data_IF_151389306800
#
_entry.id   IF_151389306800
#
_cell.length_a   1.000
_cell.length_b   1.000
_cell.length_c   1.000
_cell.angle_alpha   90.00
_cell.angle_beta   90.00
_cell.angle_gamma   90.00
#
_symmetry.space_group_name_H-M   'P 1'
#
loop_
_entity.id
_entity.type
_entity.pdbx_description
1 polymer ?
#
# COMPACT_ATOMS: atom_id res chain seq x y z
N UNK A 1 4.53 -9.33 -10.48
CA UNK A 1 3.22 -7.75 -9.85
C UNK A 1 3.45 -7.65 -8.59
N UNK A 2 3.95 -7.07 -8.32
CA UNK A 2 3.63 -6.05 -6.90
C UNK A 2 3.18 -5.00 -6.78
N UNK A 3 1.89 -4.50 -6.53
CA UNK A 3 1.34 -3.34 -6.13
C UNK A 3 1.48 -2.94 -4.82
N UNK A 4 1.78 -1.74 -5.32
CA UNK A 4 1.80 -0.65 -3.73
C UNK A 4 0.13 0.40 -3.94
N UNK A 5 -0.44 0.22 -3.24
CA UNK A 5 -1.69 0.95 -3.18
C UNK A 5 -1.68 1.86 -1.92
N UNK A 6 -2.81 3.20 -2.07
CA UNK A 6 -3.16 4.09 -1.42
C UNK A 6 -3.17 5.23 -1.80
N UNK A 7 -3.99 6.27 -1.26
CA UNK A 7 -4.04 7.91 -1.25
C UNK A 7 -2.51 8.31 -1.86
N UNK A 8 -2.58 9.84 -2.50
CA UNK A 8 -1.69 10.66 -2.72
C UNK A 8 -1.60 10.88 -1.17
N UNK A 9 -0.54 11.08 -1.15
CA UNK A 9 0.77 11.48 0.02
C UNK A 9 0.61 10.20 1.13
N UNK A 10 0.77 8.94 1.14
CA UNK A 10 0.84 7.77 1.48
C UNK A 10 1.90 7.17 1.66
N UNK A 11 2.66 7.67 0.95
CA UNK A 11 3.85 7.37 1.18
C UNK A 11 4.77 6.38 -0.36
N UNK A 12 3.55 5.55 -0.99
CA UNK A 12 4.19 4.60 -1.89
C UNK A 12 5.35 4.51 -2.78
N UNK A 13 5.88 6.40 -3.04
CA UNK A 13 7.18 6.54 -3.80
C UNK A 13 8.26 5.52 -2.97
N UNK A 14 8.45 6.54 -1.70
CA UNK A 14 9.50 6.12 -0.60
C UNK A 14 9.66 4.83 -0.41
N UNK A 15 8.39 3.87 -0.52
CA UNK A 15 8.70 2.53 -0.75
C UNK A 15 8.94 2.05 -1.72
N UNK A 16 8.61 2.36 -2.76
CA UNK A 16 8.91 1.70 -4.19
C UNK A 16 10.70 2.01 -4.03
N UNK A 17 10.96 3.27 -3.66
CA UNK A 17 12.16 3.38 -4.22
C UNK A 17 13.14 2.77 -3.11
N UNK A 18 13.08 2.92 -1.80
CA UNK A 18 13.20 1.91 -0.89
C UNK A 18 13.52 0.27 -1.16
N UNK A 19 12.43 -0.13 -2.08
CA UNK A 19 12.58 -1.78 -2.25
C UNK A 19 13.55 -1.71 -3.49
N UNK A 20 13.40 -1.06 -4.52
CA UNK A 20 14.24 -0.95 -5.49
C UNK A 20 15.96 -0.89 -4.73
N UNK A 21 16.43 0.10 -3.73
CA UNK A 21 17.53 0.05 -4.07
C UNK A 21 17.97 -0.87 -2.72
N UNK A 22 17.29 -1.85 -2.50
CA UNK A 22 17.46 -3.09 -1.23
C UNK A 22 17.82 -3.77 -2.48
N UNK A 23 17.05 -4.29 -3.83
CA UNK A 23 17.44 -5.27 -4.62
C UNK A 23 18.29 -4.66 -5.64
N UNK A 24 19.00 -3.64 -6.00
CA UNK A 24 19.75 -2.90 -6.78
C UNK A 24 21.11 -3.42 -6.55
N UNK A 25 21.86 -3.76 -7.73
CA UNK A 25 22.70 -4.81 -7.76
C UNK A 25 23.55 -4.53 -8.84
N UNK A 26 24.84 -4.44 -9.39
CA UNK A 26 25.81 -4.81 -10.68
C UNK A 26 25.30 -5.15 -11.64
N UNK A 27 24.73 -6.79 -10.97
CA UNK A 27 23.60 -7.59 -12.30
C UNK A 27 22.60 -7.62 -12.47
N UNK A 28 21.36 -6.45 -11.96
CA UNK A 28 20.46 -6.48 -11.81
C UNK A 28 19.94 -4.86 -12.86
N UNK A 29 19.28 -5.18 -13.56
CA UNK A 29 19.29 -3.57 -14.55
C UNK A 29 17.48 -3.35 -14.19
N UNK A 30 17.58 -2.51 -13.57
CA UNK A 30 16.26 -1.45 -12.86
C UNK A 30 15.90 -0.61 -14.14
N UNK A 31 14.71 -0.55 -14.51
CA UNK A 31 14.59 0.71 -15.21
C UNK A 31 13.04 1.29 -14.69
N UNK A 32 12.75 2.40 -14.54
CA UNK A 32 11.59 2.98 -13.87
C UNK A 32 10.62 3.69 -15.01
N UNK A 33 9.56 4.16 -14.91
CA UNK A 33 8.85 5.74 -15.64
C UNK A 33 8.05 5.87 -14.62
N UNK A 34 7.84 7.12 -14.55
CA UNK A 34 7.56 8.04 -13.52
C UNK A 34 6.85 9.30 -13.57
N UNK A 35 5.91 9.77 -13.13
CA UNK A 35 5.29 11.53 -13.05
C UNK A 35 4.97 11.81 -11.73
N UNK A 36 6.20 12.68 -11.50
CA UNK A 36 7.50 12.96 -12.06
C UNK A 36 8.42 12.06 -11.23
N UNK A 37 9.77 12.04 -11.32
CA UNK A 37 10.98 11.46 -11.04
C UNK A 37 11.30 12.42 -9.80
N UNK A 38 10.54 11.67 -8.51
CA UNK A 38 10.58 12.16 -7.29
C UNK A 38 12.34 12.98 -6.84
N UNK A 39 13.59 11.98 -6.72
CA UNK A 39 14.65 12.30 -6.97
C UNK A 39 15.52 10.97 -7.56
N UNK A 40 16.84 11.23 -7.88
CA UNK A 40 17.16 10.30 -8.69
C UNK A 40 17.94 8.85 -7.79
N UNK A 41 18.02 7.98 -8.21
CA UNK A 41 18.69 6.67 -7.38
C UNK A 41 19.86 6.12 -8.17
N UNK A 42 21.29 6.12 -7.15
CA UNK A 42 22.13 5.70 -7.87
C UNK A 42 22.02 4.17 -8.57
N UNK A 43 22.69 4.39 -9.21
CA UNK A 43 22.31 2.27 -10.53
C UNK A 43 20.89 2.14 -11.08
N UNK A 44 20.12 3.23 -10.79
CA UNK A 44 18.53 3.13 -11.48
C UNK A 44 18.71 3.59 -12.86
N UNK A 45 18.13 3.51 -13.59
CA UNK A 45 17.50 4.29 -15.03
C UNK A 45 15.99 5.02 -14.48
N UNK A 46 15.88 6.25 -14.81
CA UNK A 46 14.69 6.59 -14.40
C UNK A 46 13.90 7.68 -15.27
N UNK A 47 12.83 7.38 -16.07
CA UNK A 47 12.69 7.99 -17.13
C UNK A 47 11.16 8.46 -16.94
N UNK A 48 11.26 9.92 -16.92
CA UNK A 48 10.17 10.82 -16.56
C UNK A 48 9.18 10.99 -18.08
N UNK A 49 7.57 10.57 -17.65
CA UNK A 49 7.18 10.72 -18.82
C UNK A 49 6.29 12.04 -19.25
N UNK A 50 6.31 11.94 -20.21
CA UNK A 50 6.22 13.36 -20.76
C UNK A 50 4.62 13.38 -21.87
N UNK A 51 3.86 13.29 -21.40
CA UNK A 51 2.73 13.28 -22.12
C UNK A 51 2.22 13.94 -23.20
N UNK A 52 2.93 15.01 -23.17
CA UNK A 52 2.43 16.28 -24.08
C UNK A 52 3.70 15.77 -25.76
N UNK A 53 4.12 15.25 -25.53
CA UNK A 53 4.89 14.71 -26.41
C UNK A 53 4.81 13.26 -26.63
N UNK A 54 3.88 12.77 -26.05
CA UNK A 54 3.29 11.01 -26.28
C UNK A 54 4.44 10.36 -25.67
N UNK A 55 5.27 10.79 -24.78
CA UNK A 55 6.07 9.49 -23.74
C UNK A 55 5.23 9.25 -22.47
N UNK A 56 4.02 8.45 -23.11
CA UNK A 56 3.33 8.11 -21.42
C UNK A 56 3.26 7.18 -21.40
N UNK A 57 3.13 6.70 -19.99
CA UNK A 57 3.57 5.37 -18.96
C UNK A 57 3.44 4.04 -19.52
N UNK A 58 2.56 3.84 -20.54
CA UNK A 58 2.34 2.94 -22.01
C UNK A 58 3.78 2.87 -22.96
N UNK A 59 3.55 3.79 -23.22
CA UNK A 59 4.68 4.04 -24.44
C UNK A 59 6.18 3.62 -24.14
N UNK A 60 6.33 4.43 -22.73
CA UNK A 60 7.56 4.56 -22.03
C UNK A 60 8.06 2.85 -21.98
N UNK A 61 6.80 1.95 -20.84
CA UNK A 61 7.09 0.63 -20.78
C UNK A 61 7.54 -0.48 -21.80
N UNK A 62 6.90 -0.15 -23.16
CA UNK A 62 6.90 -1.21 -24.31
C UNK A 62 8.28 -0.68 -24.77
N UNK A 63 8.77 0.77 -24.54
CA UNK A 63 10.15 1.00 -24.96
C UNK A 63 11.27 0.06 -24.27
N UNK A 64 10.69 0.12 -22.67
CA UNK A 64 11.67 -0.25 -21.56
C UNK A 64 11.76 -1.84 -21.79
N UNK A 65 11.07 -2.69 -22.20
CA UNK A 65 10.95 -4.01 -22.61
C UNK A 65 12.03 -4.58 -23.77
N UNK A 66 12.45 -3.88 -24.71
CA UNK A 66 13.19 -4.16 -25.56
C UNK A 66 14.67 -3.21 -24.61
N UNK A 67 14.93 -3.07 -23.91
CA UNK A 67 16.01 -2.77 -22.75
C UNK A 67 16.87 -4.41 -22.12
N UNK A 68 15.98 -4.86 -21.78
CA UNK A 68 16.40 -6.08 -21.33
C UNK A 68 16.73 -6.10 -19.82
N UNK A 69 15.29 -5.45 -19.24
CA UNK A 69 15.86 -5.22 -17.65
C UNK A 69 14.97 -6.32 -16.97
N UNK A 70 15.51 -6.21 -15.92
CA UNK A 70 15.21 -7.73 -14.48
C UNK A 70 14.35 -7.15 -13.93
N UNK A 71 14.23 -5.86 -13.82
CA UNK A 71 12.76 -4.80 -13.11
C UNK A 71 12.67 -3.71 -13.37
N UNK A 72 11.27 -3.40 -13.59
CA UNK A 72 10.84 -2.23 -14.18
C UNK A 72 10.01 -1.94 -12.93
N UNK A 73 9.91 -0.63 -12.86
CA UNK A 73 9.01 0.46 -11.96
C UNK A 73 8.06 1.09 -12.92
N UNK A 74 6.73 0.90 -12.59
CA UNK A 74 5.74 1.77 -13.62
C UNK A 74 5.10 2.67 -12.63
N UNK A 75 5.12 3.75 -12.55
CA UNK A 75 5.05 4.74 -11.35
C UNK A 75 3.83 4.69 -11.00
N UNK A 76 2.35 4.74 -11.59
CA UNK A 76 1.51 4.20 -11.53
C UNK A 76 0.55 3.44 -12.67
N UNK A 77 -0.43 2.60 -12.45
CA UNK A 77 -1.58 2.37 -13.63
C UNK A 77 -2.28 2.49 -12.99
N UNK A 78 -2.93 3.55 -14.35
CA UNK A 78 -4.26 4.43 -14.47
C UNK A 78 -5.52 3.72 -15.16
N UNK A 79 -5.02 2.79 -16.31
CA UNK A 79 -5.17 2.93 -18.05
C UNK A 79 -5.24 0.96 -18.45
N UNK A 80 -6.19 0.76 -19.20
CA UNK A 80 -6.11 -0.41 -19.23
C UNK A 80 -4.21 -1.10 -20.32
N UNK A 81 -4.29 0.00 -20.91
CA UNK A 81 -2.88 0.34 -22.23
C UNK A 81 -2.21 -0.44 -20.97
N UNK A 82 -1.54 0.59 -20.08
CA UNK A 82 -0.43 0.61 -19.09
C UNK A 82 -0.72 -0.16 -18.16
N UNK A 83 -1.38 -1.04 -17.77
CA UNK A 83 -2.03 -2.52 -17.08
C UNK A 83 -1.91 -3.31 -17.94
N UNK A 84 -1.62 -3.36 -19.31
CA UNK A 84 -2.17 -4.70 -20.26
C UNK A 84 -0.18 -4.75 -20.25
N UNK A 85 0.25 -3.85 -20.64
CA UNK A 85 2.02 -3.62 -20.47
C UNK A 85 2.60 -4.37 -19.47
N UNK A 86 2.33 -3.86 -18.62
CA UNK A 86 2.93 -4.16 -17.04
C UNK A 86 2.72 -5.86 -16.37
N UNK A 87 1.35 -6.48 -17.41
CA UNK A 87 1.28 -7.32 -17.14
C UNK A 87 1.66 -8.42 -18.50
N UNK A 88 2.60 -7.89 -19.51
CA UNK A 88 2.96 -8.74 -20.21
C UNK A 88 4.54 -8.39 -20.28
N UNK A 89 4.90 -7.56 -19.42
CA UNK A 89 5.78 -7.86 -18.54
C UNK A 89 6.08 -8.55 -18.00
N UNK A 90 5.77 -8.98 -16.87
CA UNK A 90 5.86 -10.24 -15.57
C UNK A 90 5.71 -11.05 -16.75
N UNK A 91 4.55 -11.46 -17.68
CA UNK A 91 4.55 -12.84 -18.17
C UNK A 91 5.83 -13.42 -18.65
N UNK A 92 6.69 -12.00 -18.84
CA UNK A 92 7.61 -12.16 -19.80
C UNK A 92 8.93 -12.76 -18.58
N UNK A 93 8.72 -12.83 -17.70
CA UNK A 93 9.76 -12.80 -16.51
C UNK A 93 10.14 -11.90 -15.50
N UNK A 94 9.89 -10.60 -16.22
CA UNK A 94 10.50 -9.28 -15.30
C UNK A 94 9.42 -9.39 -14.08
N UNK A 95 10.59 -8.79 -12.89
CA UNK A 95 10.05 -8.44 -12.01
C UNK A 95 8.84 -6.84 -11.69
N UNK A 96 7.97 -6.37 -11.78
CA UNK A 96 7.45 -5.36 -12.24
C UNK A 96 6.96 -4.72 -10.76
N UNK A 97 6.42 -3.49 -10.56
CA UNK A 97 6.29 -3.07 -9.78
C UNK A 97 5.82 -1.83 -9.85
N UNK A 98 4.25 -1.49 -9.49
CA UNK A 98 3.92 -0.26 -9.52
C UNK A 98 2.49 -0.03 -8.57
N UNK A 99 1.76 1.06 -8.56
CA UNK A 99 0.73 1.65 -7.78
C UNK A 99 -0.29 1.62 -8.39
N UNK A 100 -1.46 1.72 -7.72
CA UNK A 100 -2.64 2.02 -7.74
C UNK A 100 -3.32 2.87 -6.82
N UNK A 101 -4.07 3.19 -6.67
CA UNK A 101 -5.06 3.91 -5.78
C UNK A 101 -6.29 3.33 -5.45
N UNK A 102 -6.37 2.32 -4.53
CA UNK A 102 -7.52 1.71 -3.55
C UNK A 102 -7.38 2.03 -2.44
N UNK A 103 -8.44 1.81 -1.97
CA UNK A 103 -8.54 2.24 -0.18
C UNK A 103 -7.45 1.01 0.94
N UNK A 104 -7.61 0.01 0.06
CA UNK A 104 -6.78 -1.95 1.00
C UNK A 104 -6.43 -2.60 -0.42
N UNK A 105 -5.85 -3.33 0.65
CA UNK A 105 -4.45 -4.30 -0.58
C UNK A 105 -5.55 -5.47 -1.47
N UNK A 106 -7.03 -5.81 -1.24
CA UNK A 106 -7.87 -6.50 -1.48
C UNK A 106 -8.52 -5.72 -2.64
N UNK A 107 -8.75 -4.92 -2.94
CA UNK A 107 -9.48 -3.53 -4.20
C UNK A 107 -8.98 -3.87 -4.83
N UNK A 108 -7.53 -3.97 -5.24
CA UNK A 108 -6.16 -3.85 -6.18
C UNK A 108 -7.07 -4.48 -7.24
N UNK A 109 -7.36 -6.24 -7.23
CA UNK A 109 -7.85 -6.86 -8.06
C UNK A 109 -8.76 -6.43 -8.51
N UNK A 110 -9.95 -6.00 -7.98
CA UNK A 110 -11.11 -5.59 -9.24
C UNK A 110 -10.72 -4.54 -9.55
N UNK A 111 -10.30 -3.47 -9.21
CA UNK A 111 -9.41 -2.39 -9.78
C UNK A 111 -8.98 -2.34 -11.23
N UNK A 112 -7.95 -3.69 -11.10
CA UNK A 112 -7.37 -4.18 -12.06
C UNK A 112 -8.35 -4.61 -13.61
N UNK A 113 -8.92 -5.39 -12.77
CA UNK A 113 -10.60 -6.27 -13.47
C UNK A 113 -11.23 -5.06 -14.44
N UNK A 114 -11.92 -3.82 -13.14
CA UNK A 114 -12.73 -2.82 -13.61
C UNK A 114 -12.22 -2.02 -14.60
N UNK A 115 -10.50 -2.01 -14.68
CA UNK A 115 -10.19 -1.31 -15.82
C UNK A 115 -9.68 -2.42 -17.47
N UNK A 116 -10.35 -3.04 -17.34
CA UNK A 116 -10.35 -4.11 -18.47
C UNK A 116 -9.84 -5.23 -18.56
N UNK A 117 -8.76 -5.40 -17.59
CA UNK A 117 -8.03 -6.48 -17.45
C UNK A 117 -8.73 -7.99 -16.95
N UNK A 118 -8.24 -8.95 -17.80
CA UNK A 118 -9.00 -10.75 -17.84
C UNK A 118 -8.51 -10.98 -16.49
N UNK A 119 -9.45 -11.24 -16.08
CA UNK A 119 -9.57 -11.92 -14.81
C UNK A 119 -8.50 -12.92 -14.35
N UNK A 120 -8.13 -13.78 -15.71
CA UNK A 120 -7.17 -14.88 -15.12
C UNK A 120 -5.57 -14.31 -15.28
N UNK A 121 -5.85 -12.99 -16.63
CA UNK A 121 -4.21 -12.38 -15.83
C UNK A 121 -3.93 -11.60 -14.74
N UNK A 122 -5.22 -11.15 -14.04
CA UNK A 122 -4.50 -10.54 -12.68
C UNK A 122 -4.56 -11.83 -11.89
N UNK A 123 -4.99 -12.61 -11.73
CA UNK A 123 -4.56 -14.56 -11.12
C UNK A 123 -3.55 -14.36 -10.97
N UNK A 124 -3.15 -14.34 -12.25
CA UNK A 124 -1.18 -15.21 -12.64
C UNK A 124 -0.19 -14.69 -12.37
N UNK A 125 -0.54 -13.03 -12.39
CA UNK A 125 0.71 -11.83 -12.75
C UNK A 125 0.39 -11.46 -11.47
N UNK A 126 -0.43 -10.90 -10.68
CA UNK A 126 -0.46 -9.93 -9.14
C UNK A 126 0.43 -11.29 -7.84
N UNK A 127 1.11 -10.73 -7.60
CA UNK A 127 2.09 -11.68 -6.63
C UNK A 127 1.70 -11.35 -5.18
N UNK A 128 1.57 -9.84 -5.16
CA UNK A 128 1.27 -9.06 -3.94
C UNK A 128 0.64 -7.74 -3.87
N UNK A 129 -0.02 -7.19 -2.82
CA UNK A 129 -0.86 -5.73 -2.69
C UNK A 129 -0.06 -5.82 -1.01
N UNK A 130 0.75 -4.54 -1.48
CA UNK A 130 0.50 -3.59 -0.30
C UNK A 130 0.08 -2.27 -0.44
N UNK A 131 -1.39 -2.19 0.54
CA UNK A 131 -1.95 -1.14 0.47
C UNK A 131 -0.91 0.01 2.28
N UNK A 132 -0.76 0.94 1.73
CA UNK A 132 -0.65 1.96 2.72
C UNK A 132 -1.05 3.43 2.94
N UNK A 133 -1.15 3.88 4.39
CA UNK A 133 -1.38 5.00 5.23
C UNK A 133 -0.06 5.72 5.64
N UNK A 134 -0.21 6.46 6.04
CA UNK A 134 0.78 7.63 7.34
C UNK A 134 0.20 7.97 8.18
N UNK A 135 0.67 7.86 9.39
CA UNK A 135 0.26 7.92 10.98
C UNK A 135 1.44 9.33 11.39
N UNK A 136 0.39 10.50 11.92
CA UNK A 136 1.61 11.41 12.31
C UNK A 136 2.32 10.60 13.95
N UNK A 137 3.65 10.78 14.22
CA UNK A 137 4.20 10.33 15.58
C UNK A 137 4.11 11.11 16.25
N UNK A 138 3.55 10.22 17.27
CA UNK A 138 3.31 11.47 18.64
C UNK A 138 4.99 12.16 18.75
N UNK A 139 4.89 13.27 19.63
CA UNK A 139 5.98 14.10 20.60
C UNK A 139 7.25 13.40 21.14
N UNK A 140 7.95 12.69 21.40
CA UNK A 140 8.66 12.20 22.28
C UNK A 140 8.71 12.82 23.39
N UNK A 141 8.86 14.15 23.35
CA UNK A 141 8.96 15.31 24.80
C UNK A 141 7.63 15.89 25.05
N UNK A 142 6.10 15.26 24.66
CA UNK A 142 5.04 15.76 25.15
C UNK A 142 4.34 14.82 25.15
N UNK A 143 4.23 13.37 24.69
CA UNK A 143 3.22 12.12 24.89
C UNK A 143 3.01 12.35 26.48
N UNK A 144 1.86 12.37 26.35
CA UNK A 144 1.56 11.65 27.44
C UNK A 144 0.71 10.29 28.38
N UNK A 145 1.01 9.41 28.88
CA UNK A 145 0.55 8.07 29.17
C UNK A 145 -0.71 8.12 29.85
N UNK A 146 -2.00 7.53 29.37
CA UNK A 146 -3.05 7.50 30.06
C UNK A 146 -3.61 5.92 29.77
N UNK A 147 -4.27 5.59 30.92
CA UNK A 147 -5.19 4.24 31.01
C UNK A 147 -6.47 4.38 30.40
N UNK A 148 -7.14 3.81 29.35
CA UNK A 148 -7.93 3.99 28.35
C UNK A 148 -9.08 3.47 29.07
N UNK A 149 -10.57 4.18 29.42
CA UNK A 149 -11.24 3.32 29.35
C UNK A 149 -12.24 2.95 28.03
N UNK A 150 -12.42 1.57 28.55
CA UNK A 150 -13.12 1.02 27.11
C UNK A 150 -14.13 1.69 26.12
N UNK A 151 -15.16 2.47 27.20
CA UNK A 151 -15.91 3.35 26.31
C UNK A 151 -15.22 3.78 25.54
N UNK A 152 -14.49 4.62 25.44
CA UNK A 152 -13.55 5.41 24.47
C UNK A 152 -13.29 5.26 23.59
N UNK A 153 -13.17 3.66 23.44
CA UNK A 153 -12.50 3.14 22.15
C UNK A 153 -13.14 2.07 21.42
N UNK A 154 -12.75 2.08 20.42
CA UNK A 154 -14.12 1.17 19.35
C UNK A 154 -13.95 -0.57 19.47
N UNK A 155 -15.07 -0.89 18.93
CA UNK A 155 -15.09 -2.45 19.62
C UNK A 155 -14.19 -3.36 19.16
N UNK A 156 -13.76 -2.93 18.05
CA UNK A 156 -12.38 -3.83 17.29
C UNK A 156 -10.92 -3.25 17.96
N UNK A 157 -11.53 -2.34 18.73
CA UNK A 157 -9.96 -2.46 19.80
C UNK A 157 -9.25 -3.44 20.63
N UNK A 158 -7.75 -4.48 20.15
CA UNK A 158 -7.87 -5.59 20.33
C UNK A 158 -7.16 -5.71 22.00
N UNK A 159 -7.92 -5.51 22.64
CA UNK A 159 -8.22 -6.00 23.86
C UNK A 159 -7.46 -6.68 24.31
N UNK A 160 -7.40 -7.96 23.78
CA UNK A 160 -6.55 -9.30 24.14
C UNK A 160 -5.51 -9.20 24.02
N UNK A 161 -4.40 -8.38 23.02
CA UNK A 161 -3.18 -8.26 22.82
C UNK A 161 -2.60 -6.67 23.38
N UNK A 162 -3.21 -6.11 24.42
CA UNK A 162 -3.50 -4.73 25.01
C UNK A 162 -3.03 -5.02 26.45
N UNK A 163 -1.13 -5.35 26.51
CA UNK A 163 -0.89 -6.01 27.54
C UNK A 163 -0.46 -4.49 28.85
N UNK A 164 0.12 -3.82 28.14
CA UNK A 164 1.17 -2.38 28.90
C UNK A 164 -0.30 -1.64 29.68
N UNK A 165 -1.33 -1.58 29.21
CA UNK A 165 -2.19 -1.62 30.08
C UNK A 165 -2.02 0.11 29.94
N UNK A 166 -1.39 0.98 28.84
CA UNK A 166 -1.64 2.38 28.83
C UNK A 166 -1.46 2.51 27.03
N UNK A 167 -1.97 3.88 26.82
CA UNK A 167 -2.32 4.34 25.52
C UNK A 167 -1.44 5.68 25.94
N UNK A 168 -1.09 6.74 24.89
CA UNK A 168 -0.29 7.79 24.95
C UNK A 168 -1.17 9.08 23.75
N UNK A 169 -1.33 10.40 24.38
CA UNK A 169 -1.88 10.87 24.00
C UNK A 169 -0.75 12.33 24.13
N UNK A 170 -1.02 13.11 22.61
CA UNK A 170 -0.17 14.28 22.46
C UNK A 170 -0.60 15.59 23.02
N UNK A 171 0.45 15.97 24.26
CA UNK A 171 -0.32 16.82 24.76
C UNK A 171 -0.18 18.63 24.43
N UNK A 172 1.24 18.59 23.33
CA UNK A 172 1.89 19.38 22.44
C UNK A 172 3.25 20.67 23.71
N UNK A 173 3.70 20.36 23.32
CA UNK A 173 5.47 21.43 23.29
C UNK A 173 6.21 22.26 22.55
N UNK A 174 7.05 22.90 22.93
CA UNK A 174 7.84 23.68 22.02
C UNK A 174 8.22 23.56 20.93
N UNK A 175 8.82 21.58 20.93
CA UNK A 175 9.54 21.17 20.14
C UNK A 175 9.03 20.84 18.71
N UNK A 176 7.22 20.39 19.23
CA UNK A 176 6.08 19.79 18.03
C UNK A 176 5.76 21.54 18.09
N UNK A 177 5.94 22.45 18.47
CA UNK A 177 5.03 23.62 17.95
C UNK A 177 3.77 23.20 18.27
N UNK A 178 3.42 23.41 19.42
CA UNK A 178 2.52 23.10 20.25
C UNK A 178 0.93 21.67 19.31
N UNK A 179 2.23 21.37 18.61
CA UNK A 179 0.78 20.23 17.87
C UNK A 179 0.75 18.44 18.56
N UNK A 180 1.85 18.21 19.12
CA UNK A 180 1.69 17.35 20.22
C UNK A 180 2.22 15.93 18.95
N UNK A 181 2.89 16.44 17.77
CA UNK A 181 3.19 14.95 16.91
C UNK A 181 4.27 15.59 16.05
N UNK A 182 5.49 14.78 15.84
CA UNK A 182 6.67 14.97 15.24
C UNK A 182 6.81 13.83 14.13
N UNK A 183 7.26 14.19 12.90
CA UNK A 183 7.13 13.22 11.84
C UNK A 183 6.11 12.56 11.36
N UNK A 184 5.60 11.22 10.65
CA UNK A 184 5.00 10.32 10.50
C UNK A 184 5.86 9.44 10.12
N UNK A 185 4.88 8.19 9.92
CA UNK A 185 5.64 6.57 9.74
C UNK A 185 4.39 5.82 8.93
N UNK A 186 4.48 4.95 8.74
CA UNK A 186 3.84 4.16 7.96
C UNK A 186 3.21 3.03 8.63
N UNK A 187 1.78 2.75 8.26
CA UNK A 187 1.02 1.44 8.84
C UNK A 187 0.49 0.66 6.87
N UNK A 188 0.90 -0.30 7.32
CA UNK A 188 0.96 -0.96 6.16
C UNK A 188 -0.33 -2.54 6.15
N UNK A 189 -0.29 -2.54 5.06
CA UNK A 189 -1.46 -4.20 5.07
C UNK A 189 -1.38 -4.94 4.26
N UNK A 190 -0.15 -6.18 4.50
CA UNK A 190 0.36 -6.56 2.89
C UNK A 190 -0.37 -8.02 2.49
N UNK A 191 -1.14 -8.15 1.37
CA UNK A 191 -1.41 -9.16 0.93
C UNK A 191 -0.88 -10.18 -0.20
N UNK A 192 -0.67 -11.28 -0.15
CA UNK A 192 0.02 -12.36 -0.47
C UNK A 192 -0.78 -12.99 -1.30
N UNK A 193 -0.80 -12.99 -2.53
CA UNK A 193 -1.80 -13.45 -3.57
C UNK A 193 -1.56 -15.12 -3.51
N UNK A 194 -2.00 -15.81 -2.65
CA UNK A 194 -2.63 -17.46 -2.09
C UNK A 194 -2.75 -17.76 -3.50
N UNK A 195 -3.04 -19.66 -3.68
CA UNK A 195 -4.05 -19.82 -4.76
C UNK A 195 -5.73 -19.77 -4.54
N UNK A 196 -5.70 -19.75 -3.22
CA UNK A 196 -7.51 -19.14 -2.84
C UNK A 196 -7.64 -18.05 -3.41
N UNK A 197 -6.56 -17.17 -3.31
CA UNK A 197 -6.66 -15.67 -3.34
C UNK A 197 -6.91 -15.46 -5.06
N UNK A 198 -6.06 -16.03 -5.77
CA UNK A 198 -6.00 -16.47 -7.38
C UNK A 198 -7.35 -16.97 -8.15
N UNK A 199 -7.83 -17.89 -7.42
CA UNK A 199 -9.01 -18.44 -7.75
C UNK A 199 -10.54 -17.73 -7.83
N UNK A 200 -10.47 -16.53 -6.52
CA UNK A 200 -11.24 -15.81 -6.24
C UNK A 200 -11.40 -14.50 -7.06
N UNK A 201 -9.80 -14.42 -7.54
CA UNK A 201 -9.56 -13.50 -8.79
C UNK A 201 -10.10 -13.64 -9.72
N UNK A 202 -9.81 -15.01 -10.40
CA UNK A 202 -10.26 -15.64 -11.63
C UNK A 202 -11.78 -15.76 -11.47
N UNK A 203 -12.65 -15.76 -10.72
CA UNK A 203 -14.12 -15.79 -10.87
C UNK A 203 -14.78 -14.37 -10.42
N UNK A 204 -13.93 -13.48 -10.43
CA UNK A 204 -14.61 -12.01 -10.50
C UNK A 204 -15.48 -11.79 -9.02
N UNK A 205 -14.86 -12.24 -8.08
CA UNK A 205 -15.40 -12.16 -6.60
C UNK A 205 -15.01 -11.07 -6.17
N UNK A 206 -16.09 -10.90 -4.87
CA UNK A 206 -15.81 -9.54 -4.53
C UNK A 206 -14.79 -8.89 -3.89
N UNK A 207 -13.95 -8.11 -4.12
CA UNK A 207 -12.89 -7.41 -2.59
C UNK A 207 -13.42 -7.72 -1.15
N UNK A 208 -14.54 -8.21 -0.94
CA UNK A 208 -14.59 -8.16 0.17
C UNK A 208 -14.11 -10.03 0.41
N UNK A 209 -14.70 -10.91 -0.37
CA UNK A 209 -13.98 -12.50 -0.24
C UNK A 209 -12.58 -12.31 -0.57
N UNK A 210 -11.70 -12.14 -1.50
CA UNK A 210 -10.66 -11.71 -1.34
C UNK A 210 -9.85 -11.01 0.33
N UNK A 211 -10.33 -10.39 0.34
CA UNK A 211 -10.14 -9.67 1.97
C UNK A 211 -10.49 -10.80 2.87
N UNK A 212 -11.10 -11.86 3.26
CA UNK A 212 -11.45 -12.42 3.98
C UNK A 212 -10.79 -13.57 3.57
N UNK A 213 -10.60 -14.17 2.71
CA UNK A 213 -8.96 -15.35 2.49
C UNK A 213 -7.72 -14.47 2.76
N UNK A 214 -7.22 -13.51 2.60
CA UNK A 214 -6.36 -13.14 3.14
C UNK A 214 -5.98 -12.49 4.07
N UNK A 215 -7.08 -12.27 5.26
CA UNK A 215 -7.40 -12.42 6.80
C UNK A 215 -6.72 -13.86 7.20
N UNK A 216 -7.81 -14.92 6.54
CA UNK A 216 -7.46 -16.12 6.96
C UNK A 216 -5.84 -16.72 6.73
N UNK A 217 -5.33 -16.08 5.75
CA UNK A 217 -3.69 -16.45 5.12
C UNK A 217 -3.12 -15.88 6.21
N UNK A 218 -3.41 -14.73 7.28
CA UNK A 218 -2.32 -13.96 8.37
C UNK A 218 -2.33 -12.87 7.83
N UNK A 219 -3.00 -12.08 6.67
CA UNK A 219 -2.69 -10.17 6.50
C UNK A 219 -3.54 -9.75 7.80
N UNK A 220 -2.63 -8.62 8.15
CA UNK A 220 -3.05 -7.81 9.00
C UNK A 220 -3.43 -6.63 8.15
N UNK A 221 -4.65 -6.14 8.85
CA UNK A 221 -5.43 -4.67 7.76
C UNK A 221 -4.23 -3.51 8.76
N UNK A 222 -4.75 -2.57 7.60
CA UNK A 222 -4.23 -1.71 8.09
C UNK A 222 -4.62 -0.89 9.28
N UNK A 223 -5.91 -0.63 10.53
CA UNK A 223 -6.40 -0.71 11.44
C UNK A 223 -5.60 -1.60 12.23
N UNK A 224 -4.96 -2.67 11.94
CA UNK A 224 -4.43 -3.36 13.24
C UNK A 224 -3.28 -3.09 13.21
N UNK A 225 -2.39 -3.03 11.91
CA UNK A 225 -0.78 -2.39 11.94
C UNK A 225 -0.95 -0.77 12.85
N UNK A 226 -1.78 -0.20 12.45
CA UNK A 226 -2.02 0.95 13.62
C UNK A 226 -2.46 1.00 14.81
N UNK A 227 -3.18 0.24 15.47
CA UNK A 227 -3.04 -0.48 16.96
C UNK A 227 -1.92 -0.98 17.66
N UNK A 228 -1.27 -1.76 16.65
CA UNK A 228 0.16 -2.07 17.19
C UNK A 228 1.06 -1.25 17.32
N UNK A 229 1.42 0.04 16.60
CA UNK A 229 1.85 1.32 16.56
C UNK A 229 1.38 1.97 17.51
N UNK A 230 0.22 2.34 18.31
CA UNK A 230 -0.47 3.43 18.71
C UNK A 230 -0.46 1.94 20.39
N UNK A 231 -0.39 0.97 20.54
CA UNK A 231 -0.21 0.37 21.88
C UNK A 231 1.73 0.42 22.45
N UNK A 232 2.28 0.61 21.24
CA UNK A 232 4.07 0.94 21.60
C UNK A 232 3.91 2.20 21.66
N UNK A 233 3.20 3.55 21.99
CA UNK A 233 3.21 4.65 22.16
C UNK A 233 3.88 5.45 21.11
N UNK A 234 3.82 4.74 20.04
CA UNK A 234 4.00 5.63 18.65
C UNK A 234 3.35 6.39 17.83
N UNK A 235 1.94 6.51 18.00
CA UNK A 235 1.00 7.09 17.58
C UNK A 235 -0.19 6.96 18.37
N UNK A 236 -1.32 7.82 18.60
CA UNK A 236 -2.32 8.09 19.33
C UNK A 236 -3.55 7.09 19.01
N UNK A 237 -4.58 6.73 19.83
CA UNK A 237 -5.67 6.09 19.49
C UNK A 237 -6.58 7.12 18.61
N UNK A 238 -6.65 8.29 18.74
CA UNK A 238 -7.81 9.41 17.89
C UNK A 238 -6.61 9.52 16.36
N UNK A 239 -5.40 9.21 16.13
CA UNK A 239 -5.21 9.63 14.78
C UNK A 239 -5.41 7.91 14.27
N UNK A 240 -5.13 6.74 14.73
CA UNK A 240 -5.51 5.33 14.38
C UNK A 240 -7.06 5.42 14.12
N UNK A 241 -8.43 6.42 14.39
CA UNK A 241 -9.32 6.39 14.43
C UNK A 241 -9.61 7.12 12.63
N UNK A 242 -8.65 8.16 13.17
CA UNK A 242 -8.89 9.38 11.38
C UNK A 242 -8.01 8.80 10.28
N UNK A 243 -7.24 7.96 10.13
CA UNK A 243 -6.53 7.11 9.24
C UNK A 243 -7.35 6.19 8.75
N UNK A 244 -7.60 5.06 9.19
CA UNK A 244 -8.18 3.90 9.11
C UNK A 244 -9.47 3.44 9.63
N UNK A 245 -10.30 3.06 8.42
CA UNK A 245 -11.85 3.03 8.48
C UNK A 245 -11.77 1.81 9.35
N UNK A 246 -12.83 1.47 10.15
CA UNK A 246 -13.23 -0.23 10.62
C UNK A 246 -13.73 -0.72 10.11
N UNK A 247 -13.05 -2.30 9.76
CA UNK A 247 -13.72 -3.18 8.72
C UNK A 247 -14.94 -3.69 9.07
N UNK A 248 -15.36 -3.67 10.35
CA UNK A 248 -17.01 -3.83 11.06
C UNK A 248 -18.17 -3.15 10.33
N UNK A 249 -17.66 -1.81 10.12
CA UNK A 249 -18.54 -0.36 9.33
C UNK A 249 -18.63 -1.16 7.67
N UNK A 250 -18.09 -2.02 6.66
CA UNK A 250 -17.85 -3.11 5.97
C UNK A 250 -19.19 -3.35 5.87
N UNK A 251 -19.42 -4.10 6.73
CA UNK A 251 -20.45 -5.41 6.92
C UNK A 251 -21.17 -5.02 7.04
N UNK A 252 -21.89 -4.11 7.77
CA UNK A 252 -23.15 -3.38 7.59
C UNK A 252 -23.50 -2.67 6.25
N UNK A 253 -22.95 -2.23 5.80
CA UNK A 253 -23.07 -2.11 4.40
C UNK A 253 -23.19 -3.31 3.37
N UNK A 254 -22.16 -4.28 3.10
CA UNK A 254 -22.56 -5.13 2.57
C UNK A 254 -23.98 -6.17 3.10
N UNK A 255 -24.50 -5.85 3.90
CA UNK A 255 -25.38 -6.69 4.47
C UNK A 255 -26.69 -6.50 4.13
N UNK A 256 -26.99 -4.65 3.82
CA UNK A 256 -27.93 -3.96 3.50
C UNK A 256 -28.03 -3.59 2.02
N UNK A 257 -26.75 -4.16 1.14
CA UNK A 257 -27.30 -4.27 -0.90
C UNK A 257 -27.74 -5.29 -0.85
#
# INVERSE_FOLDING_TARGET
>A
IILVTGPTGSGKTTTLYSSLLRINSPDTKIITTEDPVEYQLDGINQIQVHPKIGLTFAQSLRSILRHDPDVVLVGEIRDHETAENAIQASLTGHLVFSTLHTNDASGAFSRMIDMGVEPFLVASTVEAVMAQRLLRRLCPHCKEAYTPNPDDLPRDFPWESFSEGKLYRPTGCRECRGVGYSGRMGVYELLITTDEIRELAHERRSSWEVKQAALKSGMRTLRDDAWVKAMRGETSAEEVLRITKSDRAIETEASNA
#
